data_IF_390114455723
#
_entry.id   IF_390114455723
#
_cell.length_a   1.000
_cell.length_b   1.000
_cell.length_c   1.000
_cell.angle_alpha   90.00
_cell.angle_beta   90.00
_cell.angle_gamma   90.00
#
_symmetry.space_group_name_H-M   'P 1'
#
loop_
_entity.id
_entity.type
_entity.pdbx_description
1 polymer ?
#
# COMPACT_ATOMS: atom_id res chain seq x y z
N UNK A 1 -7.34 -18.95 6.53
CA UNK A 1 -7.95 -18.45 5.53
C UNK A 1 -6.97 -17.77 5.16
N UNK A 2 -6.74 -17.57 3.68
CA UNK A 2 -6.05 -16.60 2.96
C UNK A 2 -6.81 -15.56 2.63
N UNK A 3 -6.65 -14.46 2.85
CA UNK A 3 -7.38 -13.61 2.26
C UNK A 3 -7.08 -13.00 1.75
N UNK A 4 -7.66 -12.88 0.28
CA UNK A 4 -7.55 -11.92 -0.97
C UNK A 4 -6.85 -10.76 -0.59
N UNK A 5 -6.53 -10.64 -1.59
CA UNK A 5 -6.33 -8.89 -1.61
C UNK A 5 -6.71 -7.73 -2.54
N UNK A 6 -7.73 -7.44 -2.76
CA UNK A 6 -8.25 -6.51 -3.85
C UNK A 6 -8.58 -4.83 -3.80
N UNK A 7 -7.86 -4.10 -4.32
CA UNK A 7 -7.85 -2.79 -4.08
C UNK A 7 -8.30 -1.77 -4.77
N UNK A 8 -9.50 -1.66 -4.39
CA UNK A 8 -10.89 -0.54 -5.34
C UNK A 8 -10.73 0.47 -4.93
N UNK A 9 -10.74 1.06 -4.15
CA UNK A 9 -10.12 2.41 -3.40
C UNK A 9 -8.92 2.45 -2.70
N UNK A 10 -7.84 3.46 -2.84
CA UNK A 10 -6.70 3.77 -1.48
C UNK A 10 -7.00 5.00 -1.30
N UNK A 11 -7.11 5.30 0.13
CA UNK A 11 -7.05 6.63 1.08
C UNK A 11 -5.49 6.88 0.97
N UNK A 12 -5.14 8.14 0.73
CA UNK A 12 -3.94 8.30 0.95
C UNK A 12 -4.16 10.08 1.32
N UNK A 13 -3.44 9.96 2.71
CA UNK A 13 -3.42 11.17 3.63
C UNK A 13 -2.24 12.04 2.88
N UNK A 14 -2.47 13.53 3.23
CA UNK A 14 -1.61 14.25 2.66
C UNK A 14 -0.17 14.49 3.42
N UNK A 15 -0.20 13.55 4.44
CA UNK A 15 0.84 13.55 5.68
C UNK A 15 2.01 12.71 4.97
N UNK A 16 1.16 11.40 4.61
CA UNK A 16 1.76 10.24 3.97
C UNK A 16 2.25 10.39 2.63
N UNK A 17 1.44 11.55 2.16
CA UNK A 17 1.70 11.79 0.61
C UNK A 17 2.89 12.30 0.02
N UNK A 18 3.09 13.71 1.43
CA UNK A 18 4.49 14.31 1.61
C UNK A 18 5.73 13.11 1.67
N UNK A 19 5.73 12.58 2.68
CA UNK A 19 6.62 12.19 2.84
C UNK A 19 6.93 10.69 2.40
N UNK A 20 6.25 9.75 1.68
CA UNK A 20 6.61 8.79 0.62
C UNK A 20 7.48 9.95 -0.67
N UNK A 21 6.96 10.86 -1.05
CA UNK A 21 7.36 11.94 -1.95
C UNK A 21 8.93 12.49 -1.35
N UNK A 22 8.92 12.70 -0.18
CA UNK A 22 10.14 13.32 0.36
C UNK A 22 11.37 12.47 0.52
N UNK A 23 10.73 10.99 1.49
CA UNK A 23 12.03 10.26 1.54
C UNK A 23 12.45 9.27 0.45
N UNK A 24 11.53 9.20 -0.31
CA UNK A 24 11.40 7.73 -1.27
C UNK A 24 11.40 7.96 -2.89
N UNK A 25 10.67 9.34 -2.94
CA UNK A 25 10.63 9.99 -4.15
C UNK A 25 9.55 9.31 -5.29
N UNK A 26 8.56 9.12 -4.69
CA UNK A 26 7.46 8.46 -4.85
C UNK A 26 6.40 9.33 -4.92
N UNK A 27 5.33 9.25 -5.96
CA UNK A 27 4.33 10.18 -5.90
C UNK A 27 3.52 9.64 -5.89
N UNK A 28 1.56 9.92 -4.93
CA UNK A 28 0.76 9.01 -4.56
C UNK A 28 0.25 8.47 -5.80
N UNK A 29 0.15 9.17 -7.01
CA UNK A 29 -0.34 8.17 -8.08
C UNK A 29 0.28 7.35 -8.41
N UNK A 30 1.71 7.28 -8.51
CA UNK A 30 2.61 5.80 -8.66
C UNK A 30 2.03 4.65 -8.09
N UNK A 31 1.83 4.98 -6.64
CA UNK A 31 1.93 4.11 -5.76
C UNK A 31 0.23 3.66 -5.96
N UNK A 32 -0.80 4.59 -6.61
CA UNK A 32 -2.61 4.43 -6.81
C UNK A 32 -2.09 3.21 -8.07
N UNK A 33 -1.55 3.93 -9.43
CA UNK A 33 -1.65 2.53 -10.34
C UNK A 33 -0.43 1.46 -10.00
N UNK A 34 0.09 1.12 -9.18
CA UNK A 34 0.76 0.28 -8.77
C UNK A 34 -0.13 -0.85 -7.96
N UNK A 35 -1.30 -0.51 -7.21
CA UNK A 35 -2.31 -1.06 -6.45
C UNK A 35 -3.77 -1.17 -6.97
N UNK A 36 -4.22 -0.20 -7.12
CA UNK A 36 -5.67 0.36 -6.91
C UNK A 36 -5.94 -1.00 -8.66
N UNK A 37 -7.23 -1.49 -8.48
CA UNK A 37 -7.54 -2.58 -9.17
C UNK A 37 -6.58 -3.67 -9.97
N UNK A 38 -5.99 -3.57 -9.24
CA UNK A 38 -4.04 -4.35 -9.93
C UNK A 38 -4.70 -5.99 -9.42
N UNK A 39 -4.78 -6.73 -10.86
CA UNK A 39 -4.77 -8.34 -10.35
C UNK A 39 -3.62 -9.24 -9.87
N UNK A 40 -3.51 -9.89 -9.39
CA UNK A 40 -2.38 -11.16 -8.79
C UNK A 40 -1.14 -9.84 -7.92
N UNK A 41 -1.67 -9.16 -7.35
CA UNK A 41 -0.81 -8.52 -6.20
C UNK A 41 0.06 -9.74 -5.35
N UNK A 42 1.67 -9.40 -5.56
CA UNK A 42 2.37 -10.40 -4.34
C UNK A 42 1.88 -9.62 -2.91
N UNK A 43 1.67 -10.38 -1.68
CA UNK A 43 1.33 -9.42 -0.71
C UNK A 43 1.57 -10.53 0.38
N UNK A 44 1.96 -10.21 1.63
CA UNK A 44 1.88 -11.07 2.88
C UNK A 44 0.71 -10.15 3.50
N UNK A 45 -0.25 -10.98 4.51
CA UNK A 45 -0.89 -10.20 5.76
C UNK A 45 0.25 -10.22 7.26
N UNK A 46 0.04 -9.16 7.82
CA UNK A 46 1.24 -9.17 8.78
C UNK A 46 -0.20 -8.17 10.21
N UNK A 47 0.63 -9.02 11.82
CA UNK A 47 -0.36 -8.20 12.75
C UNK A 47 0.67 -7.24 13.16
N UNK A 48 0.51 -5.86 12.81
CA UNK A 48 1.14 -4.75 13.20
C UNK A 48 0.79 -4.63 14.70
N UNK A 49 1.30 -4.30 15.65
CA UNK A 49 1.10 -4.27 17.43
C UNK A 49 0.25 -3.03 17.33
N UNK A 50 0.35 -2.17 16.89
CA UNK A 50 -0.20 -0.64 17.27
C UNK A 50 -1.12 -0.33 16.20
N UNK A 51 -1.19 -1.00 15.42
CA UNK A 51 -2.52 -0.24 14.03
C UNK A 51 -3.36 -1.80 13.62
N UNK A 52 -2.99 -2.66 13.77
CA UNK A 52 -3.86 -3.96 14.01
C UNK A 52 -3.23 -4.76 12.38
N UNK A 53 -4.34 -5.35 12.31
CA UNK A 53 -3.79 -5.75 10.63
C UNK A 53 -3.24 -4.81 9.55
N UNK A 54 -2.43 -5.43 8.63
CA UNK A 54 -1.78 -4.87 7.49
C UNK A 54 -1.63 -5.73 6.29
N UNK A 55 -1.88 -5.39 5.20
CA UNK A 55 -0.82 -5.75 4.25
C UNK A 55 0.20 -5.69 3.50
N UNK A 56 1.14 -6.24 3.59
CA UNK A 56 2.18 -5.49 2.81
C UNK A 56 2.60 -6.10 1.39
N UNK A 57 2.62 -5.13 0.48
CA UNK A 57 2.54 -5.74 -0.90
C UNK A 57 3.81 -5.42 -1.63
N UNK A 58 4.07 -6.32 -2.36
CA UNK A 58 5.51 -5.92 -3.00
C UNK A 58 4.92 -5.78 -4.66
N UNK A 59 5.54 -4.90 -5.23
CA UNK A 59 5.47 -4.37 -6.79
C UNK A 59 7.15 -3.84 -7.36
N UNK A 60 6.06 -3.24 -8.47
CA UNK A 60 7.62 -2.48 -9.39
C UNK A 60 7.18 -1.32 -9.70
N UNK A 61 7.43 -0.15 -9.15
CA UNK A 61 7.51 0.96 -9.12
C UNK A 61 8.59 1.98 -9.83
N UNK A 62 7.94 2.01 -11.18
CA UNK A 62 9.39 2.22 -12.72
C UNK A 62 10.31 1.13 -12.83
N UNK A 63 11.71 1.25 -12.16
CA UNK A 63 12.43 0.02 -12.25
C UNK A 63 13.04 -0.39 -11.04
N UNK A 64 11.98 -0.19 -9.70
CA UNK A 64 12.70 -0.32 -8.53
C UNK A 64 11.53 -0.94 -7.87
N UNK A 65 11.49 -1.93 -7.28
CA UNK A 65 11.00 -3.00 -6.38
C UNK A 65 10.53 -2.17 -4.79
N UNK A 66 9.53 -1.96 -4.67
CA UNK A 66 8.73 -1.43 -3.84
C UNK A 66 7.82 -1.93 -2.85
N UNK A 67 7.88 -2.05 -1.74
CA UNK A 67 6.64 -2.75 -0.35
C UNK A 67 5.92 -1.01 -0.02
N UNK A 68 4.88 -1.69 -0.51
CA UNK A 68 3.61 -0.81 0.38
C UNK A 68 2.93 -1.36 1.19
N UNK A 69 2.58 -0.56 2.15
CA UNK A 69 1.79 -0.92 3.62
C UNK A 69 0.81 -0.50 3.30
N UNK A 70 -0.61 -1.31 3.55
CA UNK A 70 -2.01 -0.97 3.50
C UNK A 70 -2.32 -1.39 4.62
N UNK A 71 -3.30 -0.77 4.74
CA UNK A 71 -4.58 -1.15 6.16
C UNK A 71 -5.75 -1.23 5.77
N UNK A 72 -6.67 -2.21 6.35
CA UNK A 72 -7.72 -1.54 6.10
C UNK A 72 -8.57 -0.66 6.66
N UNK A 73 -9.23 -0.13 5.85
CA UNK A 73 -10.22 1.44 5.94
C UNK A 73 -11.56 0.13 7.04
N UNK A 74 -11.62 1.03 8.18
CA UNK A 74 -12.42 1.04 8.92
C UNK A 74 -14.42 0.73 8.64
N UNK A 75 -14.20 1.02 7.58
CA UNK A 75 -16.14 1.49 7.66
C UNK A 75 -16.50 1.54 5.68
N UNK A 76 -15.83 1.02 5.18
CA UNK A 76 -16.18 1.21 3.81
C UNK A 76 -15.55 0.05 2.76
N UNK A 77 -16.28 -0.86 2.77
CA UNK A 77 -16.04 -1.86 1.50
C UNK A 77 -14.88 -3.23 1.80
N UNK A 78 -15.31 -4.49 1.35
CA UNK A 78 -13.42 -5.44 2.02
C UNK A 78 -12.29 -5.14 1.00
N UNK A 79 -12.68 -4.58 0.13
CA UNK A 79 -11.99 -3.48 -1.19
C UNK A 79 -11.17 -1.87 -1.10
N UNK A 80 -11.38 -1.66 0.40
CA UNK A 80 -10.94 -0.12 0.69
C UNK A 80 -9.67 -0.14 1.76
N UNK A 81 -8.79 0.34 1.20
CA UNK A 81 -7.32 0.75 2.06
C UNK A 81 -7.00 1.86 2.10
N UNK A 82 -6.42 2.19 3.56
CA UNK A 82 -5.48 3.05 3.97
C UNK A 82 -3.75 3.20 3.61
N UNK A 83 -3.57 4.12 2.63
CA UNK A 83 -1.80 3.96 2.83
C UNK A 83 -1.23 4.25 3.89
N UNK A 84 -0.18 3.08 4.77
CA UNK A 84 0.79 3.25 5.32
C UNK A 84 1.87 3.92 5.53
N UNK A 85 2.82 3.46 4.32
CA UNK A 85 3.73 3.80 3.75
C UNK A 85 3.87 3.29 2.17
N UNK A 86 4.74 3.64 1.71
CA UNK A 86 5.74 3.03 0.64
C UNK A 86 7.41 3.27 0.08
N UNK A 87 7.97 2.56 0.26
CA UNK A 87 9.17 2.72 0.28
C UNK A 87 10.28 1.42 -0.17
N UNK A 88 11.10 1.61 -1.56
CA UNK A 88 12.07 0.22 -2.42
C UNK A 88 13.00 -0.32 -1.32
N UNK A 89 12.87 -1.28 -1.23
CA UNK A 89 13.45 -2.56 -0.78
C UNK A 89 14.93 -2.04 -0.50
N UNK A 90 15.58 -1.77 -1.79
CA UNK A 90 16.85 -1.07 -1.58
C UNK A 90 17.42 -0.08 -1.54
N UNK A 91 16.75 1.02 -1.15
CA UNK A 91 16.92 2.88 -0.76
C UNK A 91 18.16 2.71 -0.04
#
# INVERSE_FOLDING_TARGET
>A
MERDLWVAWLNVSERTAEKIQHLHRLTEDEVRDAVVCTENLTYTWDDDPERGLRAIVETHIRSRKVLIVLYPADDSFEDEYNLGSAYPVNS
#
